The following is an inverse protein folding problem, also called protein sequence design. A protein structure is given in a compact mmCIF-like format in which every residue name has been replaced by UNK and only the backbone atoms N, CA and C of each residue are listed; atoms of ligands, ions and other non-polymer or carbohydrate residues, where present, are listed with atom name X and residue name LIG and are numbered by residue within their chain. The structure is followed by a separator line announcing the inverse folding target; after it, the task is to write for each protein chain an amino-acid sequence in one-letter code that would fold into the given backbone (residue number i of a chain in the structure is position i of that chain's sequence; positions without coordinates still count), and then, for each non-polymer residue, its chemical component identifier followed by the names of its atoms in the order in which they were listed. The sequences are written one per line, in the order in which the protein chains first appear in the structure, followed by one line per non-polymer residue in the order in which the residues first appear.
data_IF_386831830828
#
_entry.id   IF_386831830828
#
_cell.length_a   1.000
_cell.length_b   1.000
_cell.length_c   1.000
_cell.angle_alpha   90.00
_cell.angle_beta   90.00
_cell.angle_gamma   90.00
#
_symmetry.space_group_name_H-M   'P 1'
#
loop_
_entity.id
_entity.type
_entity.pdbx_description
1 polymer ?
#
# COMPACT_ATOMS: atom_id res chain seq x y z
N UNK A 1 8.30 -23.36 17.06
CA UNK A 1 7.31 -23.00 15.95
C UNK A 1 6.24 -24.60 16.54
N UNK A 2 4.84 -24.11 17.18
CA UNK A 2 3.86 -25.32 17.16
C UNK A 2 2.90 -24.52 16.32
N UNK A 3 1.99 -25.69 15.99
CA UNK A 3 1.00 -25.72 15.25
C UNK A 3 0.19 -24.03 15.31
N UNK A 4 0.42 -23.77 16.31
CA UNK A 4 -0.96 -22.47 16.52
C UNK A 4 0.54 -20.98 15.54
N UNK A 5 1.24 -21.14 16.37
CA UNK A 5 2.12 -20.20 15.62
C UNK A 5 1.95 -20.01 14.34
N UNK A 6 2.10 -20.97 13.47
CA UNK A 6 2.15 -21.71 12.09
C UNK A 6 0.49 -20.38 11.45
N UNK A 7 -0.39 -21.56 12.05
CA UNK A 7 -1.84 -20.96 11.48
C UNK A 7 -1.76 -19.31 11.91
N UNK A 8 -1.39 -18.97 13.46
CA UNK A 8 -1.89 -17.40 13.32
C UNK A 8 -0.74 -16.52 12.41
N UNK A 9 0.07 -17.11 11.99
CA UNK A 9 0.75 -16.36 10.71
C UNK A 9 0.47 -16.50 9.64
N UNK A 10 0.01 -17.44 8.95
CA UNK A 10 -1.14 -17.67 8.45
C UNK A 10 -2.19 -16.64 7.51
N UNK A 11 -2.56 -16.70 8.96
CA UNK A 11 -4.11 -15.98 8.87
C UNK A 11 -3.48 -14.00 9.09
N UNK A 12 -2.58 -13.72 9.60
CA UNK A 12 -2.21 -12.52 9.51
C UNK A 12 -1.50 -12.14 7.78
N UNK A 13 -0.88 -13.08 7.42
CA UNK A 13 -0.80 -13.25 6.14
C UNK A 13 -1.72 -12.65 5.32
N UNK A 14 -2.76 -13.05 5.22
CA UNK A 14 -3.90 -13.78 4.05
C UNK A 14 -4.67 -12.16 4.43
N UNK A 15 -4.95 -11.42 5.93
CA UNK A 15 -5.42 -10.37 6.10
C UNK A 15 -4.41 -9.32 5.24
N UNK A 16 -3.05 -9.11 5.50
CA UNK A 16 -2.88 -8.07 4.61
C UNK A 16 -2.78 -8.62 3.35
N UNK A 17 -2.95 -9.33 2.63
CA UNK A 17 -3.17 -9.63 1.05
C UNK A 17 -4.96 -8.87 0.80
N UNK A 18 -5.70 -9.42 1.84
CA UNK A 18 -6.81 -8.94 1.58
C UNK A 18 -7.20 -7.03 1.32
N UNK A 19 -6.33 -6.60 2.72
CA UNK A 19 -6.01 -5.11 2.64
C UNK A 19 -5.27 -4.63 1.43
N UNK A 20 -4.44 -4.95 1.16
CA UNK A 20 -3.28 -4.38 -0.36
C UNK A 20 -4.48 -4.31 -1.18
N UNK A 21 -5.44 -5.31 -1.35
CA UNK A 21 -6.38 -5.24 -2.76
C UNK A 21 -7.52 -4.22 -2.70
N UNK A 22 -7.82 -3.56 -1.35
CA UNK A 22 -8.61 -2.38 -1.36
C UNK A 22 -8.13 -1.27 -1.25
N UNK A 23 -6.92 -1.33 -0.40
CA UNK A 23 -6.03 -0.01 -0.54
C UNK A 23 -5.47 0.10 -2.16
N UNK A 24 -5.26 -1.06 -3.48
CA UNK A 24 -4.79 -0.73 -4.30
C UNK A 24 -5.98 -0.34 -5.51
N UNK A 25 -7.39 -0.65 -4.93
CA UNK A 25 -8.45 -0.34 -6.14
C UNK A 25 -8.72 1.32 -5.34
N UNK A 26 -8.64 2.06 -4.36
CA UNK A 26 -8.78 2.94 -3.80
C UNK A 26 -7.66 3.73 -4.33
N UNK A 27 -6.29 3.46 -4.30
CA UNK A 27 -5.08 4.62 -4.92
C UNK A 27 -5.38 4.50 -6.19
N UNK A 28 -5.63 3.22 -7.29
CA UNK A 28 -5.80 3.62 -8.35
C UNK A 28 -6.89 4.71 -8.39
N UNK A 29 -7.96 4.46 -7.66
CA UNK A 29 -9.19 5.59 -8.05
C UNK A 29 -8.98 6.98 -7.36
N UNK A 30 -7.97 7.25 -6.68
CA UNK A 30 -7.43 8.73 -6.22
C UNK A 30 -7.01 9.20 -6.94
N UNK A 31 -5.68 8.52 -7.68
CA UNK A 31 -5.03 9.36 -9.05
C UNK A 31 -5.95 9.51 -9.86
N UNK A 32 -7.01 8.97 -10.10
CA UNK A 32 -7.89 9.45 -11.19
C UNK A 32 -8.93 10.47 -11.28
N UNK A 33 -8.73 10.56 -9.83
CA UNK A 33 -10.25 11.81 -9.01
C UNK A 33 -9.78 12.43 -7.91
N UNK A 34 -8.30 13.51 -8.48
CA UNK A 34 -7.31 13.61 -7.73
C UNK A 34 -8.30 15.32 -6.67
N UNK A 35 -8.78 15.90 -5.80
CA UNK A 35 -9.49 16.38 -4.41
C UNK A 35 -10.84 15.51 -4.43
N UNK A 36 -11.00 13.95 -4.34
CA UNK A 36 -11.81 13.70 -3.22
C UNK A 36 -11.29 13.10 -2.12
N UNK A 37 -11.76 13.92 -1.30
CA UNK A 37 -10.89 14.40 0.35
C UNK A 37 -11.49 13.13 0.99
N UNK A 38 -12.73 12.74 0.51
CA UNK A 38 -13.00 11.38 1.30
C UNK A 38 -12.41 10.44 0.85
N UNK A 39 -11.96 10.05 -0.34
CA UNK A 39 -11.36 9.12 -0.63
C UNK A 39 -9.50 8.64 -0.15
N UNK A 40 -9.41 10.11 -0.32
CA UNK A 40 -8.05 10.66 0.67
C UNK A 40 -7.69 9.79 1.89
N UNK A 41 -9.02 10.01 2.59
CA UNK A 41 -8.92 9.84 4.07
C UNK A 41 -9.20 8.57 4.21
N UNK A 42 -9.83 7.79 3.32
CA UNK A 42 -9.88 6.18 3.16
C UNK A 42 -8.69 5.82 2.74
N UNK A 43 -8.03 5.89 1.79
CA UNK A 43 -6.66 5.54 1.31
C UNK A 43 -5.42 5.63 2.56
N UNK A 44 -5.69 7.11 3.30
CA UNK A 44 -4.60 7.24 4.45
C UNK A 44 -5.19 6.19 5.35
N UNK A 45 -5.93 6.11 5.85
CA UNK A 45 -6.96 4.55 6.56
C UNK A 45 -6.43 3.49 6.61
N UNK A 46 -6.38 2.95 5.36
CA UNK A 46 -6.15 1.51 5.13
C UNK A 46 -4.72 1.61 4.77
N UNK A 47 -3.94 2.60 4.87
CA UNK A 47 -2.20 2.34 5.12
C UNK A 47 -1.93 2.03 6.68
N UNK A 48 -2.75 2.92 7.23
CA UNK A 48 -2.48 2.88 8.76
C UNK A 48 -2.74 1.41 9.16
N UNK A 49 -3.75 0.66 8.70
CA UNK A 49 -4.41 -0.64 9.08
C UNK A 49 -3.75 -1.72 8.45
N UNK A 50 -2.68 -1.45 7.39
CA UNK A 50 -1.92 -2.16 6.73
C UNK A 50 -0.44 -2.62 7.80
N UNK A 51 -0.50 -1.12 8.32
CA UNK A 51 0.52 -0.90 9.63
C UNK A 51 0.51 -1.68 10.51
N UNK A 52 -0.52 -1.90 10.88
CA UNK A 52 -1.11 -2.62 12.26
C UNK A 52 -0.92 -4.35 11.54
N UNK A 53 -1.26 -4.50 10.54
CA UNK A 53 -1.26 -6.00 9.55
C UNK A 53 0.01 -6.59 9.81
N UNK A 54 1.31 -5.64 9.31
CA UNK A 54 2.23 -6.13 9.03
C UNK A 54 3.35 -6.01 10.53
N UNK A 55 2.53 -5.56 11.77
CA UNK A 55 3.84 -5.35 12.27
C UNK A 55 3.95 -7.04 13.43
N UNK A 56 3.17 -7.66 13.35
CA UNK A 56 2.76 -9.40 13.36
C UNK A 56 3.99 -9.85 12.55
N UNK A 57 4.18 -9.49 11.43
CA UNK A 57 5.21 -10.23 10.60
C UNK A 57 6.35 -9.52 10.32
N UNK A 58 7.25 -9.89 11.05
CA UNK A 58 8.54 -8.80 10.84
C UNK A 58 9.07 -9.07 9.31
N UNK A 59 8.68 -9.99 8.91
CA UNK A 59 9.55 -10.07 7.26
C UNK A 59 8.91 -9.76 6.73
N UNK A 60 7.62 -8.52 6.51
CA UNK A 60 7.25 -7.79 5.63
C UNK A 60 7.98 -6.58 6.06
N UNK A 61 8.29 -6.06 7.21
CA UNK A 61 8.97 -4.48 7.23
C UNK A 61 9.51 -4.14 5.97
N UNK A 62 10.81 -4.63 5.24
CA UNK A 62 11.21 -4.06 4.23
C UNK A 62 10.56 -3.42 3.19
N UNK A 63 9.68 -4.26 2.95
CA UNK A 63 8.40 -4.42 1.96
C UNK A 63 7.62 -3.25 2.48
N UNK A 64 7.15 -3.25 3.92
CA UNK A 64 6.14 -2.34 4.23
C UNK A 64 6.67 -0.83 3.95
N UNK A 65 8.00 -0.48 4.82
CA UNK A 65 8.62 0.65 4.40
C UNK A 65 9.25 1.03 3.08
N UNK A 66 8.96 0.32 2.12
CA UNK A 66 9.53 0.87 0.63
C UNK A 66 7.80 1.02 0.10
N UNK A 67 6.67 0.74 1.03
CA UNK A 67 4.79 1.10 0.02
C UNK A 67 4.85 2.29 1.09
N UNK A 68 5.67 2.71 2.20
CA UNK A 68 5.36 3.59 2.99
C UNK A 68 5.90 4.97 2.14
N UNK A 69 6.82 4.92 1.93
CA UNK A 69 7.71 5.71 1.63
C UNK A 69 7.11 6.27 -0.36
N UNK A 70 6.88 5.26 -0.99
CA UNK A 70 6.35 5.12 -2.28
C UNK A 70 4.85 5.70 -2.08
N UNK A 71 4.03 5.84 -0.95
CA UNK A 71 2.62 6.47 -0.83
C UNK A 71 3.31 7.63 -0.23
N UNK A 72 3.99 8.37 0.06
CA UNK A 72 4.06 9.69 0.43
C UNK A 72 4.98 10.11 -0.95
N UNK A 73 5.47 10.01 -1.77
CA UNK A 73 5.80 10.33 -3.12
C UNK A 73 4.68 10.43 -3.69
N UNK A 74 4.31 9.34 -4.00
CA UNK A 74 2.58 9.61 -4.71
C UNK A 74 1.95 10.89 -4.02
N UNK A 75 1.69 10.88 -2.52
CA UNK A 75 0.53 11.82 -2.38
C UNK A 75 1.41 13.12 -2.65
N UNK A 76 2.61 13.49 -2.46
CA UNK A 76 3.13 14.56 -2.60
C UNK A 76 3.14 14.94 -4.08
N UNK A 77 3.52 14.04 -4.71
CA UNK A 77 3.34 14.33 -6.52
C UNK A 77 1.51 15.01 -6.81
N UNK A 78 0.43 14.10 -6.18
CA UNK A 78 -0.88 13.96 -6.16
C UNK A 78 -0.79 16.10 -5.85
N UNK A 79 -0.76 16.21 -4.63
CA UNK A 79 -0.13 17.22 -4.21
C UNK A 79 -0.33 18.67 -4.59
N UNK A 80 1.29 18.18 -5.30
CA UNK A 80 2.10 19.38 -6.06
C UNK A 80 0.89 19.69 -7.48
N UNK A 81 0.12 18.54 -7.97
CA UNK A 81 -0.53 18.54 -9.34
C UNK A 81 -1.84 20.06 -9.18
N UNK A 82 -2.28 19.79 -7.78
CA UNK A 82 -3.39 20.88 -7.16
C UNK A 82 -3.25 22.37 -7.08
N UNK A 83 -1.50 22.84 -7.32
CA UNK A 83 -1.09 23.86 -6.24
C UNK A 83 -0.87 24.84 -8.11
N UNK A 84 -1.79 25.61 -8.07
CA UNK A 84 -1.51 26.99 -8.87
C UNK A 84 0.06 27.46 -9.07
N UNK A 85 1.10 26.65 -10.03
CA UNK A 85 2.09 26.98 -10.48
C UNK A 85 3.06 25.89 -10.74
N UNK A 86 3.02 24.77 -10.37
CA UNK A 86 3.93 23.42 -10.29
C UNK A 86 3.13 22.08 -11.14
N UNK A 87 3.02 22.30 -12.48
CA UNK A 87 2.52 21.28 -13.39
C UNK A 87 3.49 20.07 -13.16
N UNK A 88 2.80 19.52 -12.12
CA UNK A 88 2.96 17.87 -12.46
C UNK A 88 2.66 16.94 -13.77
N UNK A 89 3.49 16.45 -14.70
CA UNK A 89 3.32 15.93 -15.86
C UNK A 89 1.94 15.00 -15.48
N UNK A 90 1.16 14.28 -16.36
CA UNK A 90 0.61 13.41 -16.25
C UNK A 90 1.93 11.94 -16.42
N UNK A 91 2.52 11.93 -17.27
CA UNK A 91 3.76 11.02 -17.35
C UNK A 91 4.23 10.79 -16.13
N UNK A 92 4.35 11.99 -15.01
CA UNK A 92 5.38 12.01 -13.72
C UNK A 92 4.21 10.96 -12.74
N UNK A 93 3.06 11.25 -13.10
CA UNK A 93 2.07 10.90 -11.95
C UNK A 93 1.43 9.90 -12.14
N UNK A 94 1.84 9.22 -13.27
CA UNK A 94 1.37 7.78 -13.79
C UNK A 94 2.68 7.01 -13.34
N UNK A 95 3.78 7.28 -13.71
CA UNK A 95 5.03 6.73 -13.06
C UNK A 95 5.32 6.35 -11.70
N UNK A 96 4.65 7.39 -10.63
CA UNK A 96 5.01 7.66 -9.75
C UNK A 96 3.38 6.22 -8.71
N UNK A 97 2.38 6.23 -10.07
CA UNK A 97 1.39 5.04 -9.48
C UNK A 97 2.25 4.08 -9.74
N UNK A 98 2.79 3.92 -11.04
CA UNK A 98 3.97 2.43 -11.51
C UNK A 98 4.30 2.52 -10.15
N UNK A 99 5.15 2.86 -9.35
CA UNK A 99 6.13 2.65 -8.78
C UNK A 99 5.79 1.85 -7.87
N UNK A 100 4.57 2.77 -7.33
CA UNK A 100 3.55 2.51 -5.89
C UNK A 100 2.89 0.94 -6.07
N UNK A 101 2.29 0.60 -7.54
CA UNK A 101 1.70 -0.56 -7.45
C UNK A 101 2.89 -1.41 -7.54
N UNK A 102 4.23 -1.55 -7.89
CA UNK A 102 5.11 -2.28 -7.76
C UNK A 102 5.56 -2.97 -6.38
N UNK A 103 5.26 -1.47 -5.42
CA UNK A 103 5.97 -1.96 -3.98
C UNK A 103 4.19 -2.85 -3.09
N UNK A 104 3.16 -2.56 -3.84
CA UNK A 104 1.86 -3.16 -3.48
C UNK A 104 2.05 -4.66 -3.50
N UNK A 105 2.60 -4.77 -5.06
CA UNK A 105 3.00 -6.34 -5.39
C UNK A 105 4.13 -7.25 -4.67
N UNK A 106 5.01 -6.45 -4.61
CA UNK A 106 6.42 -7.12 -3.71
C UNK A 106 5.49 -7.55 -2.23
N UNK A 107 4.70 -6.60 -1.51
CA UNK A 107 4.17 -6.96 -0.06
C UNK A 107 3.58 -8.16 -0.57
N UNK A 108 2.57 -8.19 -1.16
CA UNK A 108 1.24 -8.90 -1.65
C UNK A 108 2.18 -10.37 -1.85
N UNK A 109 2.82 -10.29 -2.95
CA UNK A 109 3.93 -11.52 -3.29
C UNK A 109 4.63 -12.14 -2.34
N UNK A 110 5.00 -11.26 -1.03
CA UNK A 110 5.63 -11.36 0.24
C UNK A 110 5.06 -12.34 1.23
N UNK A 111 3.33 -11.60 1.39
CA UNK A 111 2.49 -11.74 1.81
C UNK A 111 1.94 -13.67 1.97
N UNK A 112 1.77 -13.44 0.70
CA UNK A 112 1.80 -14.77 -0.10
C UNK A 112 2.63 -16.08 0.12
N UNK A 113 3.85 -15.85 0.10
CA UNK A 113 5.20 -16.68 0.38
C UNK A 113 5.23 -16.99 1.94
N UNK A 114 4.77 -16.02 2.70
CA UNK A 114 4.11 -16.26 4.46
C UNK A 114 3.02 -17.51 4.50
N UNK A 115 2.11 -17.05 3.87
CA UNK A 115 0.78 -18.09 3.97
C UNK A 115 0.79 -19.05 3.45
N UNK A 116 1.65 -19.57 2.30
CA UNK A 116 2.05 -20.86 2.11
C UNK A 116 3.39 -21.21 2.88
N UNK A 117 3.71 -20.65 3.76
CA UNK A 117 4.85 -21.70 4.38
C UNK A 117 4.55 -21.91 6.07
N UNK A 118 3.34 -20.98 6.44
CA UNK A 118 3.05 -21.15 7.87
C UNK A 118 2.24 -22.41 7.58
#
# INVERSE_FOLDING_TARGET
MTGSECQATQAAATEVEAALDAYERHVRRLVRTWLDMDLYRTVSAEIDDLRSCCAALPQLSTCWVALLISHADLVHCLWRSSQAGERVSREELQHRLEEHLDCIHALADRSHQLAERG
#
